data_IF_111869006605
#
_entry.id   IF_111869006605
#
_cell.length_a   1.000
_cell.length_b   1.000
_cell.length_c   1.000
_cell.angle_alpha   90.00
_cell.angle_beta   90.00
_cell.angle_gamma   90.00
#
_symmetry.space_group_name_H-M   'P 1'
#
loop_
_entity.id
_entity.type
_entity.pdbx_description
1 polymer ?
#
# COMPACT_ATOMS: atom_id res chain seq x y z
N UNK A 1 11.36 28.52 16.11
CA UNK A 1 10.31 29.13 15.83
C UNK A 1 9.16 28.39 14.47
N UNK A 2 8.58 27.48 14.50
CA UNK A 2 7.85 26.57 13.74
C UNK A 2 6.87 27.27 12.55
N UNK A 3 7.07 27.65 11.52
CA UNK A 3 5.74 28.13 10.72
C UNK A 3 5.08 27.32 10.65
N UNK A 4 3.88 27.26 11.22
CA UNK A 4 2.37 26.19 10.40
C UNK A 4 2.10 27.28 9.65
N UNK A 5 2.51 26.43 8.42
CA UNK A 5 2.15 26.97 7.23
C UNK A 5 0.51 26.54 6.90
N UNK A 6 -0.38 26.97 7.40
CA UNK A 6 -2.29 27.03 7.01
C UNK A 6 -2.36 27.64 5.39
N UNK A 7 -2.02 26.39 4.38
CA UNK A 7 -2.87 26.78 3.29
C UNK A 7 -4.61 26.70 3.27
N UNK A 8 -5.06 27.67 3.15
CA UNK A 8 -6.50 28.52 3.11
C UNK A 8 -6.63 28.13 1.40
N UNK A 9 -7.58 27.46 1.23
CA UNK A 9 -8.16 26.93 0.00
C UNK A 9 -8.28 28.14 -1.49
N UNK A 10 -7.35 27.92 -2.55
CA UNK A 10 -7.68 28.56 -4.04
C UNK A 10 -8.87 27.76 -4.29
N UNK A 11 -10.12 28.34 -3.60
CA UNK A 11 -11.41 27.45 -4.86
C UNK A 11 -12.08 28.39 -5.98
N UNK A 12 -10.96 28.20 -6.98
CA UNK A 12 -11.00 28.45 -8.61
C UNK A 12 -12.75 28.05 -8.65
N UNK A 13 -13.21 29.40 -8.87
CA UNK A 13 -14.70 28.66 -9.02
C UNK A 13 -14.83 28.79 -10.45
N UNK A 14 -14.87 27.31 -11.23
CA UNK A 14 -15.09 27.51 -12.62
C UNK A 14 -16.00 25.93 -13.00
N UNK A 15 -17.28 26.33 -12.92
CA UNK A 15 -18.19 24.85 -13.32
C UNK A 15 -17.82 23.22 -12.86
N UNK A 16 -17.51 23.27 -11.36
CA UNK A 16 -15.98 22.70 -11.44
C UNK A 16 -16.08 21.08 -11.17
N UNK A 17 -15.81 20.79 -12.17
CA UNK A 17 -15.33 19.03 -12.16
C UNK A 17 -14.05 19.20 -11.50
N UNK A 18 -13.99 17.93 -10.52
CA UNK A 18 -13.08 17.68 -9.56
C UNK A 18 -12.06 17.43 -10.47
N UNK A 19 -10.61 17.62 -10.21
CA UNK A 19 -9.54 17.13 -11.59
C UNK A 19 -9.35 15.61 -11.09
N UNK A 20 -8.94 14.87 -12.39
CA UNK A 20 -9.23 13.59 -12.62
C UNK A 20 -8.29 13.08 -11.32
N UNK A 21 -8.44 11.58 -11.28
CA UNK A 21 -7.18 11.36 -10.97
C UNK A 21 -6.06 10.77 -11.62
N UNK A 22 -4.69 11.47 -11.24
CA UNK A 22 -3.70 11.44 -12.51
C UNK A 22 -3.01 9.47 -12.67
N UNK A 23 -3.62 8.92 -11.56
CA UNK A 23 -3.18 7.52 -12.05
C UNK A 23 -4.24 6.70 -12.62
N UNK A 24 -5.25 6.46 -12.26
CA UNK A 24 -6.44 6.23 -12.58
C UNK A 24 -7.26 6.78 -14.16
N UNK A 25 -6.84 8.07 -14.01
CA UNK A 25 -7.45 8.95 -15.21
C UNK A 25 -8.86 8.90 -14.88
N UNK A 26 -9.76 8.24 -13.86
CA UNK A 26 -10.93 8.59 -13.26
C UNK A 26 -11.29 9.85 -12.70
N UNK A 27 -12.67 10.60 -13.04
CA UNK A 27 -13.08 11.27 -11.86
C UNK A 27 -14.29 10.52 -10.64
N UNK A 28 -14.12 9.38 -11.02
CA UNK A 28 -14.95 8.66 -10.03
C UNK A 28 -14.21 8.36 -8.67
N UNK A 29 -14.87 9.21 -7.70
CA UNK A 29 -14.47 8.96 -6.32
C UNK A 29 -14.05 10.15 -5.73
N UNK A 30 -13.40 11.20 -4.96
CA UNK A 30 -12.95 11.66 -4.23
C UNK A 30 -11.64 11.72 -4.35
N UNK A 31 -10.86 12.53 -5.30
CA UNK A 31 -9.35 12.71 -5.23
C UNK A 31 -8.75 13.79 -4.34
N UNK A 32 -7.62 13.46 -3.90
CA UNK A 32 -6.74 14.35 -2.97
C UNK A 32 -5.61 14.78 -3.46
N UNK A 33 -4.73 16.29 -2.80
CA UNK A 33 -3.82 16.43 -3.29
C UNK A 33 -2.87 16.10 -2.18
N UNK A 34 -1.92 14.88 -2.89
CA UNK A 34 -0.79 14.48 -1.87
C UNK A 34 0.07 15.34 -1.12
N UNK A 35 0.41 16.28 -2.11
CA UNK A 35 1.42 17.32 -1.83
C UNK A 35 1.29 18.27 -2.58
N UNK A 36 2.28 19.26 -2.60
CA UNK A 36 1.73 21.22 -3.15
C UNK A 36 1.95 21.21 -4.90
N UNK A 37 1.65 19.81 -5.44
CA UNK A 37 1.37 19.58 -6.73
C UNK A 37 0.29 20.08 -7.44
N UNK A 38 -0.13 20.39 -8.32
CA UNK A 38 -1.29 20.48 -9.02
C UNK A 38 -1.97 19.24 -9.14
N UNK A 39 -1.11 17.81 -9.09
CA UNK A 39 -2.23 16.52 -9.44
C UNK A 39 -2.76 15.74 -8.23
N UNK A 40 -3.66 15.65 -8.32
CA UNK A 40 -5.00 14.94 -7.48
C UNK A 40 -4.99 13.49 -8.09
N UNK A 41 -5.21 12.80 -6.73
CA UNK A 41 -4.63 11.45 -6.87
C UNK A 41 -6.05 11.05 -5.65
N UNK A 42 -6.69 9.91 -6.06
CA UNK A 42 -7.16 8.93 -5.55
C UNK A 42 -6.76 8.21 -4.00
N UNK A 43 -6.78 8.51 -2.18
CA UNK A 43 -5.93 8.09 -1.50
C UNK A 43 -5.53 6.57 -1.92
N UNK A 44 -6.35 5.37 -2.54
CA UNK A 44 -6.04 4.26 -2.29
C UNK A 44 -5.69 3.88 -3.94
N UNK A 45 -5.44 4.84 -5.02
CA UNK A 45 -4.83 4.49 -5.61
C UNK A 45 -3.08 5.05 -5.79
N UNK A 46 -3.28 6.64 -5.17
CA UNK A 46 -1.32 6.80 -4.70
C UNK A 46 -1.49 5.70 -3.51
N UNK A 47 -1.57 5.46 -3.12
CA UNK A 47 -1.04 4.39 -1.81
C UNK A 47 -0.62 2.62 -2.29
N UNK A 48 -1.52 2.59 -3.26
CA UNK A 48 -1.37 1.36 -4.66
C UNK A 48 0.18 1.74 -5.24
N UNK A 49 0.21 3.03 -5.75
CA UNK A 49 0.76 3.59 -6.43
C UNK A 49 2.43 3.52 -5.59
N UNK A 50 2.53 4.06 -4.43
CA UNK A 50 3.26 4.00 -3.82
C UNK A 50 4.15 2.53 -3.31
N UNK A 51 3.32 1.88 -3.10
CA UNK A 51 4.01 0.47 -2.62
C UNK A 51 4.77 -0.13 -4.34
N UNK A 52 3.83 0.25 -5.19
CA UNK A 52 4.86 0.03 -6.63
C UNK A 52 6.50 0.81 -6.89
N UNK A 53 6.59 1.71 -5.94
CA UNK A 53 7.73 2.64 -5.57
C UNK A 53 8.61 1.69 -4.30
N UNK A 54 8.45 0.36 -3.98
CA UNK A 54 9.07 -0.07 -3.12
C UNK A 54 10.45 0.32 -3.25
N UNK A 55 11.13 0.16 -1.84
CA UNK A 55 12.74 0.84 -2.22
C UNK A 55 12.95 1.90 -3.16
N UNK A 56 12.44 2.90 -3.54
CA UNK A 56 12.05 4.10 -4.37
C UNK A 56 11.90 4.97 -3.17
N UNK A 57 12.48 6.13 -3.63
CA UNK A 57 12.46 7.92 -2.83
C UNK A 57 10.33 8.06 -2.78
N UNK A 58 10.20 7.76 -4.10
CA UNK A 58 8.92 7.48 -4.30
C UNK A 58 7.91 6.89 -3.47
N UNK A 59 8.13 6.07 -3.15
CA UNK A 59 7.10 5.33 -1.98
C UNK A 59 6.73 6.06 -0.73
N UNK A 60 7.71 7.20 -0.23
CA UNK A 60 7.20 8.26 0.26
C UNK A 60 7.22 9.35 0.23
N UNK A 61 8.04 9.90 -0.83
CA UNK A 61 8.19 11.18 -1.21
C UNK A 61 7.53 11.53 -2.67
N UNK A 62 6.95 12.92 -3.07
CA UNK A 62 6.87 13.05 -4.08
C UNK A 62 7.95 13.67 -4.86
N UNK A 63 8.68 13.08 -6.11
CA UNK A 63 9.70 13.41 -7.13
C UNK A 63 9.47 14.66 -7.48
N UNK A 64 8.83 15.45 -7.37
CA UNK A 64 8.74 17.19 -8.12
C UNK A 64 8.85 17.74 -6.57
N UNK A 65 8.35 18.24 -5.83
CA UNK A 65 7.86 18.69 -4.52
C UNK A 65 8.81 18.41 -3.50
N UNK A 66 8.99 17.13 -3.65
CA UNK A 66 9.77 16.79 -1.84
C UNK A 66 9.12 16.21 -1.26
N UNK A 67 7.62 16.95 -0.95
CA UNK A 67 6.47 16.78 0.19
C UNK A 67 6.88 15.20 0.64
N UNK A 68 6.39 14.74 1.47
CA UNK A 68 6.29 13.15 2.25
C UNK A 68 4.82 13.01 2.01
N UNK A 69 4.70 11.64 1.04
CA UNK A 69 3.14 11.45 0.94
C UNK A 69 2.59 10.66 2.13
N UNK A 70 1.61 10.45 2.91
CA UNK A 70 1.12 10.00 4.00
C UNK A 70 1.72 8.14 3.85
N UNK A 71 1.45 7.82 5.45
CA UNK A 71 1.32 6.28 5.62
C UNK A 71 0.18 5.46 4.31
N UNK A 72 0.98 4.69 3.21
CA UNK A 72 0.06 3.50 2.22
C UNK A 72 -0.73 3.01 3.21
N UNK A 73 -0.22 2.36 4.26
CA UNK A 73 -1.13 0.91 4.97
C UNK A 73 -2.19 1.60 5.23
N UNK A 74 -2.30 2.84 5.90
CA UNK A 74 -4.11 2.79 6.63
C UNK A 74 -5.08 2.95 5.19
N UNK A 75 -4.48 3.23 3.78
CA UNK A 75 -5.50 3.37 2.89
C UNK A 75 -6.08 2.28 2.19
N UNK A 76 -4.76 0.72 2.48
CA UNK A 76 -5.04 -0.36 1.91
C UNK A 76 -4.95 -1.68 2.55
N UNK A 77 -5.20 -1.14 4.26
CA UNK A 77 -5.61 -2.08 5.61
C UNK A 77 -6.83 -2.66 4.61
N UNK A 78 -6.48 -4.11 5.31
CA UNK A 78 -7.91 -4.74 5.07
C UNK A 78 -9.08 -4.39 5.73
N UNK A 79 -9.93 -4.51 5.46
CA UNK A 79 -11.11 -3.87 6.61
C UNK A 79 -10.98 -4.35 7.77
N UNK A 80 -11.40 -3.91 8.73
CA UNK A 80 -10.66 -4.55 10.03
C UNK A 80 -12.01 -5.76 10.94
N UNK A 81 -13.20 -5.89 9.93
CA UNK A 81 -13.69 -6.69 10.27
C UNK A 81 -13.31 -8.46 9.19
N UNK A 82 -12.36 -8.55 8.52
CA UNK A 82 -11.52 -9.37 7.71
C UNK A 82 -11.04 -10.57 8.96
N UNK A 83 -12.03 -11.49 8.89
CA UNK A 83 -10.81 -12.71 9.32
C UNK A 83 -9.30 -12.92 9.06
N UNK A 84 -8.59 -13.31 9.79
CA UNK A 84 -7.51 -12.94 9.77
C UNK A 84 -6.95 -14.58 8.50
N UNK A 85 -6.31 -14.24 7.46
CA UNK A 85 -6.08 -15.03 6.66
C UNK A 85 -5.32 -16.12 6.87
N UNK A 86 -5.38 -17.51 7.15
CA UNK A 86 -4.63 -19.00 7.19
C UNK A 86 -3.08 -18.57 6.63
N UNK A 87 -2.33 -18.69 7.36
CA UNK A 87 -0.82 -18.24 6.78
C UNK A 87 -0.42 -19.88 6.07
N UNK A 88 0.37 -19.89 4.61
CA UNK A 88 0.93 -20.80 3.60
C UNK A 88 1.91 -20.15 3.43
N UNK A 89 2.55 -21.19 3.32
CA UNK A 89 4.30 -21.19 3.17
C UNK A 89 4.34 -21.67 1.58
N UNK A 90 5.24 -21.21 0.70
CA UNK A 90 5.34 -22.25 -0.35
C UNK A 90 6.72 -22.62 -0.34
N UNK A 91 6.81 -23.79 -0.88
CA UNK A 91 7.97 -24.12 -0.56
C UNK A 91 8.78 -25.20 -1.73
N UNK A 92 9.64 -24.62 -2.43
CA UNK A 92 10.01 -25.71 -3.99
C UNK A 92 11.27 -26.13 -3.91
N UNK A 93 10.80 -27.85 -3.87
CA UNK A 93 11.83 -28.84 -4.06
C UNK A 93 11.44 -29.51 -5.02
N UNK A 94 12.83 -30.00 -5.69
CA UNK A 94 12.56 -31.03 -7.08
C UNK A 94 11.62 -30.21 -7.87
N UNK A 95 12.07 -29.50 -8.02
CA UNK A 95 11.01 -28.20 -9.38
C UNK A 95 9.54 -28.68 -9.31
N UNK A 96 8.75 -28.88 -7.86
CA UNK A 96 7.68 -29.29 -7.44
C UNK A 96 7.44 -27.98 -6.26
N UNK A 97 6.31 -27.25 -5.80
CA UNK A 97 5.69 -26.24 -5.02
C UNK A 97 4.77 -26.79 -4.33
N UNK A 98 5.22 -26.89 -2.91
CA UNK A 98 4.27 -27.80 -1.82
C UNK A 98 3.99 -26.53 -1.08
N UNK A 99 2.06 -26.51 -0.93
CA UNK A 99 2.44 -25.24 0.31
C UNK A 99 1.64 -25.80 1.21
N UNK A 100 2.43 -25.54 2.21
CA UNK A 100 2.24 -26.21 3.78
C UNK A 100 1.49 -25.08 4.54
N UNK A 101 0.67 -25.16 5.29
CA UNK A 101 -0.15 -24.80 6.21
C UNK A 101 0.93 -24.15 7.46
N UNK A 102 1.14 -22.80 7.57
CA UNK A 102 1.42 -22.52 8.79
C UNK A 102 0.99 -22.02 9.79
N UNK A 103 1.53 -22.21 11.37
CA UNK A 103 1.54 -21.45 12.77
C UNK A 103 2.15 -20.62 12.92
N UNK A 104 1.84 -19.38 13.64
CA UNK A 104 3.05 -18.32 14.23
C UNK A 104 3.45 -19.15 15.43
N UNK A 105 5.37 -18.34 15.59
CA UNK A 105 5.64 -18.55 17.23
C UNK A 105 6.38 -19.75 16.77
N UNK A 106 7.34 -20.12 17.78
CA UNK A 106 8.27 -21.42 17.76
C UNK A 106 8.10 -22.63 17.74
N UNK A 107 6.65 -23.08 18.19
CA UNK A 107 5.65 -24.25 18.04
C UNK A 107 5.32 -24.44 16.53
N UNK A 108 5.25 -23.62 16.21
CA UNK A 108 4.84 -23.59 14.58
C UNK A 108 6.32 -23.76 13.63
N UNK A 109 7.42 -22.96 14.13
CA UNK A 109 8.12 -23.13 12.93
C UNK A 109 8.61 -24.61 13.45
N UNK A 110 8.78 -25.32 14.75
CA UNK A 110 9.09 -26.84 14.75
C UNK A 110 8.05 -27.45 14.26
N UNK A 111 6.54 -27.34 13.81
CA UNK A 111 6.29 -27.95 13.49
C UNK A 111 6.04 -27.92 11.45
N UNK A 112 6.30 -26.73 11.21
CA UNK A 112 6.73 -26.70 9.88
C UNK A 112 7.71 -27.54 9.47
N UNK A 113 9.30 -26.97 10.13
CA UNK A 113 10.82 -28.04 9.68
C UNK A 113 10.30 -29.40 10.02
N UNK A 114 9.40 -30.23 11.16
CA UNK A 114 9.37 -31.56 10.48
C UNK A 114 8.35 -31.89 9.72
N UNK A 115 7.27 -30.97 9.09
CA UNK A 115 5.85 -31.14 8.07
C UNK A 115 7.15 -31.29 6.38
N UNK A 116 8.04 -30.26 6.32
CA UNK A 116 9.68 -30.19 5.20
C UNK A 116 9.96 -31.22 5.33
N UNK A 117 10.85 -31.63 6.45
CA UNK A 117 11.54 -32.68 6.58
C UNK A 117 10.75 -34.69 5.87
N UNK A 118 9.24 -34.31 6.39
CA UNK A 118 8.51 -35.89 6.17
C UNK A 118 8.21 -35.65 4.67
N UNK A 119 7.73 -34.18 4.09
CA UNK A 119 7.12 -34.54 2.75
C UNK A 119 8.69 -34.10 1.81
N UNK A 120 9.30 -33.59 2.19
CA UNK A 120 10.47 -32.77 0.88
C UNK A 120 11.84 -33.72 1.45
N UNK A 121 12.42 -34.37 2.37
CA UNK A 121 13.37 -35.43 2.35
C UNK A 121 13.58 -36.68 2.23
#
# INVERSE_FOLDING_TARGET
MAMTAFCHGLTSSDGGTAPPCWICLSSEGIPAHPCACPRAAHPRCLARWQLQQAGRPEEVECRFCGAGYGDWREQLAPDPGLAPATPVMAVNAGGRVHKIRVQPGPEGKAAFRREVRVNLG
#
